data_IF_411100850123
#
_entry.id   IF_411100850123
#
_cell.length_a   1.000
_cell.length_b   1.000
_cell.length_c   1.000
_cell.angle_alpha   90.00
_cell.angle_beta   90.00
_cell.angle_gamma   90.00
#
_symmetry.space_group_name_H-M   'P 1'
#
loop_
_entity.id
_entity.type
_entity.pdbx_description
1 polymer ?
#
# COMPACT_ATOMS: atom_id res chain seq x y z
N UNK A 1 4.06 -18.36 2.64
CA UNK A 1 4.53 -16.64 2.08
C UNK A 1 3.39 -16.32 2.19
N UNK A 2 3.56 -15.52 2.73
CA UNK A 2 2.23 -14.35 3.19
C UNK A 2 2.80 -13.13 2.31
N UNK A 3 2.03 -12.75 1.60
CA UNK A 3 1.82 -11.57 0.82
C UNK A 3 0.63 -10.40 1.16
N UNK A 4 0.56 -9.61 1.23
CA UNK A 4 -0.23 -8.23 1.26
C UNK A 4 -0.09 -7.20 0.02
N UNK A 5 -1.82 -7.61 -0.43
CA UNK A 5 -1.65 -6.58 -2.03
C UNK A 5 -2.82 -5.23 -1.56
N UNK A 6 -2.11 -4.10 -1.50
CA UNK A 6 -3.10 -3.04 -1.33
C UNK A 6 -3.96 -3.25 -0.03
N UNK A 7 -2.84 -3.44 1.27
CA UNK A 7 -3.33 -3.63 2.46
C UNK A 7 -4.33 -2.02 2.83
N UNK A 8 -5.47 -2.77 2.79
CA UNK A 8 -6.69 -1.99 3.88
C UNK A 8 -7.37 -2.34 4.97
N UNK A 9 -6.25 -1.92 6.04
CA UNK A 9 -6.66 -2.63 7.42
C UNK A 9 -6.72 -2.08 8.39
N UNK A 10 -6.90 -0.13 8.39
CA UNK A 10 -6.77 0.64 9.39
C UNK A 10 -7.86 1.50 9.25
N UNK A 11 -8.35 2.41 9.62
CA UNK A 11 -9.09 3.27 9.48
C UNK A 11 -10.30 3.79 8.48
N UNK A 12 -10.97 4.90 8.39
CA UNK A 12 -10.98 5.71 7.09
C UNK A 12 -10.37 5.49 6.11
N UNK A 13 -11.02 5.53 4.59
CA UNK A 13 -9.75 5.71 3.04
C UNK A 13 -10.57 7.67 3.21
N UNK A 14 -9.59 8.53 3.03
CA UNK A 14 -9.82 9.82 2.72
C UNK A 14 -9.40 9.98 1.15
N UNK A 15 -10.49 11.13 0.51
CA UNK A 15 -10.04 11.27 -1.11
C UNK A 15 -9.69 12.61 -0.95
N UNK A 16 -8.76 13.02 0.17
CA UNK A 16 -7.94 14.79 0.02
C UNK A 16 -9.75 15.87 -0.10
N UNK A 17 -10.66 15.34 0.82
CA UNK A 17 -11.43 16.02 0.82
C UNK A 17 -11.91 15.89 2.98
N UNK A 18 -11.92 17.05 3.59
CA UNK A 18 -12.48 17.59 5.26
C UNK A 18 -13.64 15.97 5.08
N UNK A 19 -12.35 14.99 6.13
CA UNK A 19 -13.40 13.84 6.65
C UNK A 19 -15.01 14.26 7.19
N UNK A 20 -15.31 15.45 7.73
CA UNK A 20 -16.68 15.63 8.13
C UNK A 20 -17.50 15.80 6.46
N UNK A 21 -17.28 16.45 5.20
CA UNK A 21 -18.02 16.19 4.21
C UNK A 21 -17.64 14.64 3.39
N UNK A 22 -16.37 13.54 3.35
CA UNK A 22 -16.91 12.81 2.43
C UNK A 22 -15.31 11.85 3.19
N UNK A 23 -16.05 10.58 3.75
CA UNK A 23 -15.04 9.79 4.02
C UNK A 23 -15.20 8.42 3.81
N UNK A 24 -14.53 6.87 3.27
CA UNK A 24 -15.26 5.59 3.60
C UNK A 24 -14.68 4.75 4.31
N UNK A 25 -15.18 3.79 4.88
CA UNK A 25 -15.01 3.04 5.94
C UNK A 25 -15.19 1.32 5.70
N UNK A 26 -14.42 1.00 5.23
CA UNK A 26 -14.96 -0.85 5.42
C UNK A 26 -15.74 -1.27 6.42
N UNK A 27 -16.77 -1.64 5.70
CA UNK A 27 -18.20 -2.42 6.54
C UNK A 27 -17.73 -3.21 8.03
N UNK A 28 -16.89 -4.10 7.72
CA UNK A 28 -16.42 -4.99 8.64
C UNK A 28 -15.27 -5.24 9.22
N UNK A 29 -14.63 -3.93 9.05
CA UNK A 29 -12.85 -3.84 9.56
C UNK A 29 -13.47 -3.16 11.33
N UNK A 30 -12.94 -3.85 12.02
CA UNK A 30 -12.73 -3.23 13.63
C UNK A 30 -12.50 -2.15 13.83
N UNK A 31 -12.56 -1.26 14.52
CA UNK A 31 -12.40 0.13 14.87
C UNK A 31 -11.03 0.48 15.19
N UNK A 32 -10.40 -0.45 16.10
CA UNK A 32 -8.96 -0.77 15.91
C UNK A 32 -8.46 -1.64 15.02
N UNK A 33 -8.43 -1.72 13.47
CA UNK A 33 -8.25 -2.25 12.72
C UNK A 33 -7.73 -3.82 12.82
N UNK A 34 -6.57 -4.01 11.99
CA UNK A 34 -6.42 -5.44 11.82
C UNK A 34 -4.64 -5.92 11.75
N UNK A 35 -3.98 -4.36 11.80
CA UNK A 35 -2.57 -4.15 11.47
C UNK A 35 -1.39 -5.69 12.20
N UNK A 36 -1.71 -5.23 13.46
CA UNK A 36 -1.16 -5.68 14.70
C UNK A 36 -1.87 -7.24 15.22
N UNK A 37 -2.64 -7.26 14.33
CA UNK A 37 -3.23 -9.31 14.48
C UNK A 37 -2.78 -9.89 13.31
N UNK A 38 -1.85 -9.35 12.13
CA UNK A 38 -1.40 -10.35 11.05
C UNK A 38 -0.33 -11.67 11.21
N UNK A 39 -0.15 -12.27 11.08
CA UNK A 39 0.92 -13.51 10.62
C UNK A 39 2.39 -12.82 10.47
N UNK A 40 3.02 -13.41 10.24
CA UNK A 40 4.15 -12.75 9.71
C UNK A 40 4.46 -12.48 7.88
N UNK A 41 4.39 -11.61 8.15
CA UNK A 41 4.46 -10.96 6.40
C UNK A 41 5.40 -11.18 5.83
N UNK A 42 5.60 -11.52 4.73
CA UNK A 42 6.92 -11.57 3.82
C UNK A 42 7.37 -10.39 2.66
N UNK A 43 6.31 -9.72 2.34
CA UNK A 43 6.39 -8.58 1.58
C UNK A 43 5.03 -8.15 1.54
N UNK A 44 5.13 -6.96 0.98
CA UNK A 44 4.00 -5.68 0.62
C UNK A 44 4.17 -5.66 -0.40
N UNK A 45 2.93 -5.88 -1.24
CA UNK A 45 2.92 -5.37 -2.42
C UNK A 45 1.75 -4.00 -3.12
N UNK A 46 1.80 -2.90 -3.14
CA UNK A 46 1.05 -1.65 -4.15
C UNK A 46 1.18 -1.67 -5.09
N UNK A 47 0.08 -1.68 -5.91
CA UNK A 47 0.14 -1.88 -7.17
C UNK A 47 -0.35 0.16 -7.93
N UNK A 48 -0.36 0.82 -6.78
CA UNK A 48 -0.39 2.12 -7.71
C UNK A 48 -0.90 2.92 -5.98
N UNK A 49 0.07 4.62 -6.65
CA UNK A 49 0.14 5.12 -5.58
C UNK A 49 -1.46 5.94 -5.04
N UNK A 50 -2.50 5.67 -5.59
CA UNK A 50 -3.60 6.23 -5.02
C UNK A 50 -3.98 5.86 -3.40
N UNK A 51 -4.62 6.29 -2.50
CA UNK A 51 -4.95 6.40 -1.66
C UNK A 51 -5.82 4.94 -0.94
N UNK A 52 -6.42 4.50 -2.11
CA UNK A 52 -7.46 3.60 -1.91
C UNK A 52 -6.84 2.39 -2.47
N UNK A 53 -5.46 2.53 -2.65
CA UNK A 53 -4.30 1.22 -2.94
C UNK A 53 -3.14 1.73 -1.62
N UNK A 54 -2.35 2.35 -1.79
CA UNK A 54 -1.19 2.86 -1.02
C UNK A 54 -2.35 3.57 0.70
N UNK A 55 -2.89 2.98 0.80
CA UNK A 55 -3.13 3.54 2.20
C UNK A 55 -2.38 3.67 3.29
N UNK A 56 -2.22 4.92 3.72
CA UNK A 56 -1.28 5.43 4.49
C UNK A 56 -1.56 4.98 5.72
N UNK A 57 -2.89 5.54 6.15
CA UNK A 57 -3.07 4.91 7.68
C UNK A 57 -2.90 3.36 7.92
N UNK A 58 -3.26 2.33 7.33
CA UNK A 58 -2.41 1.06 7.04
C UNK A 58 -1.13 1.25 7.16
N UNK A 59 -0.56 1.49 6.06
CA UNK A 59 1.03 1.12 6.44
C UNK A 59 1.55 1.85 7.20
N UNK A 60 1.09 3.24 7.77
CA UNK A 60 1.87 3.35 8.87
C UNK A 60 1.83 2.81 10.10
N UNK A 61 0.50 1.51 10.36
CA UNK A 61 0.46 0.95 11.10
C UNK A 61 1.22 -0.08 11.05
N UNK A 62 1.05 -0.89 9.73
CA UNK A 62 2.00 -1.92 9.60
C UNK A 62 3.94 -1.32 9.96
N UNK A 63 4.52 -0.27 9.52
CA UNK A 63 5.72 0.30 9.79
C UNK A 63 5.61 0.26 11.48
N UNK A 64 4.62 0.83 11.94
CA UNK A 64 5.16 0.94 13.10
C UNK A 64 4.92 -0.06 14.27
N UNK A 65 4.42 -1.08 13.54
CA UNK A 65 3.86 -2.37 14.68
C UNK A 65 5.28 -3.50 13.75
N UNK A 66 6.25 -2.86 13.50
CA UNK A 66 7.98 -3.26 13.20
C UNK A 66 7.94 -4.45 11.72
N UNK A 67 6.80 -4.13 11.25
CA UNK A 67 6.95 -4.97 9.46
C UNK A 67 8.24 -4.45 8.78
N UNK A 68 9.07 -5.09 8.68
CA UNK A 68 10.70 -5.00 7.60
C UNK A 68 10.43 -5.60 6.64
N UNK A 69 9.62 -6.72 6.35
CA UNK A 69 9.79 -6.76 5.12
C UNK A 69 9.83 -6.40 3.28
N UNK A 70 10.68 -6.87 2.61
CA UNK A 70 10.27 -6.17 1.12
C UNK A 70 9.04 -5.37 1.24
N UNK A 71 8.94 -4.37 0.36
CA UNK A 71 7.82 -3.65 -0.03
C UNK A 71 7.92 -3.82 -1.49
N UNK A 72 7.31 -3.96 -2.41
CA UNK A 72 7.46 -3.87 -3.86
C UNK A 72 5.99 -3.40 -4.31
N UNK A 73 6.95 -2.11 -5.25
CA UNK A 73 5.66 -0.67 -5.78
C UNK A 73 6.17 0.05 -6.63
N UNK A 74 5.28 0.51 -7.38
CA UNK A 74 5.29 1.26 -8.56
C UNK A 74 6.11 2.92 -7.81
N UNK A 75 6.43 3.63 -8.59
CA UNK A 75 7.50 5.04 -8.51
C UNK A 75 5.91 5.64 -7.47
N UNK A 76 4.75 5.89 -8.08
CA UNK A 76 4.08 6.77 -7.80
C UNK A 76 3.35 6.63 -6.08
N UNK A 77 3.65 5.47 -5.61
CA UNK A 77 3.94 5.40 -4.23
C UNK A 77 4.79 5.59 -3.10
N UNK A 78 5.84 5.91 -3.77
CA UNK A 78 6.78 5.77 -2.89
C UNK A 78 7.09 7.26 -1.80
N UNK A 79 6.08 7.89 -2.19
CA UNK A 79 6.12 9.59 -1.05
C UNK A 79 5.18 8.97 0.61
N UNK A 80 4.22 8.15 0.30
CA UNK A 80 3.12 7.67 0.63
C UNK A 80 3.83 5.97 1.65
N UNK A 81 4.77 5.75 1.14
CA UNK A 81 5.48 4.44 2.16
C UNK A 81 6.68 5.22 2.80
N UNK A 82 7.29 6.55 1.82
CA UNK A 82 8.31 6.79 3.04
C UNK A 82 7.93 7.80 4.10
N UNK A 83 6.21 8.59 4.35
CA UNK A 83 5.86 9.15 5.26
C UNK A 83 5.48 8.52 5.72
N UNK A 84 5.02 7.14 5.39
CA UNK A 84 4.74 6.09 6.16
C UNK A 84 5.38 5.53 7.64
N UNK A 85 6.80 5.59 7.10
CA UNK A 85 7.77 5.09 7.90
C UNK A 85 8.49 4.26 7.67
N UNK A 86 8.96 3.91 6.36
CA UNK A 86 9.20 2.12 5.99
C UNK A 86 10.54 2.74 5.44
N UNK A 87 11.90 1.75 5.88
CA UNK A 87 13.34 2.16 5.53
C UNK A 87 13.05 2.03 4.08
N UNK A 88 13.83 2.79 3.65
CA UNK A 88 14.05 2.95 1.98
C UNK A 88 14.97 1.73 1.54
N UNK A 89 15.39 1.29 2.27
CA UNK A 89 16.41 0.27 1.73
C UNK A 89 15.57 -1.44 1.90
N UNK A 90 13.97 -1.43 1.91
CA UNK A 90 13.39 -2.32 2.02
C UNK A 90 11.90 -1.96 0.95
N UNK A 91 11.92 -0.39 0.57
CA UNK A 91 11.13 -0.48 -0.73
C UNK A 91 11.75 -0.90 -2.01
N UNK A 92 11.19 -1.50 -2.96
CA UNK A 92 11.85 -2.16 -4.25
C UNK A 92 10.66 -1.24 -5.18
N UNK A 93 10.56 -0.11 -5.73
CA UNK A 93 10.05 0.38 -6.70
C UNK A 93 10.27 -0.26 -8.01
N UNK A 94 9.29 -0.41 -8.60
CA UNK A 94 9.84 -1.38 -10.06
C UNK A 94 8.43 -0.38 -10.92
N UNK A 95 9.51 -0.54 -12.66
CA UNK A 95 8.45 -0.19 -13.28
C UNK A 95 7.55 -1.09 -14.83
N UNK A 96 6.59 -0.92 -15.02
CA UNK A 96 5.99 -2.15 -16.23
C UNK A 96 7.04 -2.85 -17.13
N UNK A 97 6.88 -3.80 -17.18
CA UNK A 97 8.06 -4.74 -17.47
C UNK A 97 9.43 -5.07 -17.05
N UNK A 98 9.41 -4.40 -15.62
CA UNK A 98 10.34 -4.92 -14.50
C UNK A 98 9.59 -5.96 -13.59
N UNK A 99 10.46 -6.97 -12.92
CA UNK A 99 10.20 -8.08 -12.45
C UNK A 99 10.72 -7.78 -10.69
N UNK A 100 10.35 -8.24 -9.62
CA UNK A 100 11.19 -8.51 -8.21
C UNK A 100 10.82 -9.91 -7.66
N UNK A 101 11.32 -10.74 -7.28
CA UNK A 101 10.95 -11.67 -6.41
C UNK A 101 11.15 -12.09 -5.44
N UNK A 102 10.32 -12.20 -4.49
CA UNK A 102 9.62 -11.98 -3.17
C UNK A 102 9.25 -13.09 -2.57
N UNK A 103 9.45 -13.72 -1.31
CA UNK A 103 9.08 -14.90 -0.92
C UNK A 103 8.49 -16.62 -1.81
N UNK A 104 9.54 -16.35 -2.78
CA UNK A 104 9.70 -17.24 -3.77
C UNK A 104 8.52 -16.88 -4.47
N UNK A 105 8.17 -15.76 -4.91
CA UNK A 105 6.56 -15.13 -5.88
C UNK A 105 7.37 -14.67 -6.61
N UNK A 106 7.29 -15.10 -8.32
CA UNK A 106 7.82 -13.47 -9.15
C UNK A 106 6.73 -12.61 -9.17
N UNK A 107 6.83 -10.88 -9.09
CA UNK A 107 6.26 -10.48 -9.02
C UNK A 107 6.28 -9.69 -10.40
N UNK A 108 5.56 -9.43 -11.25
CA UNK A 108 5.92 -8.46 -12.37
C UNK A 108 5.03 -7.58 -12.57
N UNK A 109 5.57 -6.21 -12.98
CA UNK A 109 4.62 -5.08 -12.97
C UNK A 109 4.15 -4.95 -14.44
N UNK A 110 3.04 -4.97 -14.52
CA UNK A 110 2.32 -4.54 -15.97
C UNK A 110 1.53 -3.07 -16.07
N UNK A 111 1.30 -2.81 -17.03
CA UNK A 111 0.66 -1.41 -17.20
C UNK A 111 -0.80 -1.51 -16.42
N UNK A 112 -0.69 -0.40 -16.04
CA UNK A 112 -2.56 -0.27 -15.11
C UNK A 112 -3.22 0.11 -16.25
N UNK A 113 -4.58 0.48 -15.67
CA UNK A 113 -5.67 1.52 -16.42
C UNK A 113 -5.23 2.94 -16.12
N UNK A 114 -5.36 3.96 -16.99
CA UNK A 114 -5.54 5.26 -16.97
C UNK A 114 -6.34 5.66 -15.76
N UNK A 115 -5.66 6.05 -15.16
CA UNK A 115 -6.42 6.77 -13.86
C UNK A 115 -5.97 8.17 -14.03
N UNK A 116 -7.35 9.26 -13.50
CA UNK A 116 -7.54 10.43 -13.60
C UNK A 116 -8.62 10.61 -14.90
N UNK A 117 -8.82 11.91 -14.16
CA UNK A 117 -9.77 12.74 -16.00
C UNK A 117 -8.52 12.64 -17.11
N UNK A 118 -9.25 12.73 -18.15
CA UNK A 118 -8.67 12.43 -19.59
C UNK A 118 -7.24 14.00 -20.06
N UNK A 119 -7.40 14.64 -19.24
CA UNK A 119 -6.61 16.27 -19.71
C UNK A 119 -5.44 15.97 -18.48
N UNK A 120 -5.18 14.92 -17.84
CA UNK A 120 -3.49 14.52 -16.90
C UNK A 120 -2.86 14.00 -17.05
N UNK A 121 -2.72 13.72 -18.23
CA UNK A 121 -1.48 13.08 -19.08
C UNK A 121 -0.70 14.11 -19.64
#
# INVERSE_FOLDING_TARGET
TTILVDPLLEGPLDFGLPAALYSATKRKLPTYGLAAALPQIDAIVITQGLADHAHEPTLRSLASNGVTCPIVAPPSASSTLKAAGFSETNIHLIEHGQTFLVGGVEVVATSGALVGPPWQA
#
